data_IF_813455175943
#
_entry.id   IF_813455175943
#
_cell.length_a   1.000
_cell.length_b   1.000
_cell.length_c   1.000
_cell.angle_alpha   90.00
_cell.angle_beta   90.00
_cell.angle_gamma   90.00
#
_symmetry.space_group_name_H-M   'P 1'
#
loop_
_entity.id
_entity.type
_entity.pdbx_description
1 polymer ?
#
# COMPACT_ATOMS: atom_id res chain seq x y z
N UNK A 1 -3.19 6.83 -23.81
CA UNK A 1 -2.12 7.40 -22.97
C UNK A 1 -2.23 9.06 -22.48
N UNK A 2 -2.26 9.53 -21.60
CA UNK A 2 -2.17 10.82 -20.92
C UNK A 2 -1.57 11.45 -21.95
N UNK A 3 -1.61 13.18 -22.19
CA UNK A 3 -0.61 13.62 -23.08
C UNK A 3 0.33 14.81 -21.72
N UNK A 4 1.62 14.16 -22.18
CA UNK A 4 2.81 14.92 -21.29
C UNK A 4 2.74 16.17 -21.40
N UNK A 5 2.26 17.21 -19.99
CA UNK A 5 2.68 18.84 -19.82
C UNK A 5 3.84 19.18 -20.52
N UNK A 6 4.13 20.68 -20.72
CA UNK A 6 5.60 20.72 -20.51
C UNK A 6 5.85 20.57 -18.95
N UNK A 7 6.84 20.53 -18.59
CA UNK A 7 7.70 20.25 -17.33
C UNK A 7 8.10 21.15 -16.62
N UNK A 8 8.21 21.41 -15.52
CA UNK A 8 8.75 22.15 -14.50
C UNK A 8 9.42 21.29 -13.51
N UNK A 9 10.49 21.89 -12.83
CA UNK A 9 11.13 20.96 -11.89
C UNK A 9 10.35 20.62 -10.73
N UNK A 10 9.14 21.27 -10.41
CA UNK A 10 8.16 20.63 -9.48
C UNK A 10 7.66 19.22 -9.69
N UNK A 11 7.15 19.23 -11.11
CA UNK A 11 6.37 18.38 -12.05
C UNK A 11 7.20 16.90 -11.77
N UNK A 12 8.63 16.74 -11.93
CA UNK A 12 9.51 15.43 -12.36
C UNK A 12 9.08 14.06 -11.59
N UNK A 13 8.45 14.37 -10.45
CA UNK A 13 8.61 13.27 -9.63
C UNK A 13 7.18 12.85 -10.28
N UNK A 14 5.96 13.36 -10.42
CA UNK A 14 4.83 13.10 -11.56
C UNK A 14 4.55 12.75 -12.37
N UNK A 15 5.73 13.39 -13.59
CA UNK A 15 6.33 12.63 -14.68
C UNK A 15 7.04 11.20 -15.03
N UNK A 16 7.49 11.15 -13.70
CA UNK A 16 7.89 9.89 -13.68
C UNK A 16 7.05 8.58 -13.19
N UNK A 17 5.77 9.08 -12.58
CA UNK A 17 5.12 7.96 -12.02
C UNK A 17 3.59 8.41 -13.80
N UNK A 18 3.90 8.84 -14.44
CA UNK A 18 3.12 9.22 -15.57
C UNK A 18 3.95 8.29 -16.94
N UNK A 19 5.41 8.72 -16.87
CA UNK A 19 6.05 7.19 -17.09
C UNK A 19 5.67 5.23 -16.75
N UNK A 20 5.58 5.57 -15.47
CA UNK A 20 5.36 4.14 -15.26
C UNK A 20 3.94 3.65 -15.17
N UNK A 21 2.81 4.28 -15.38
CA UNK A 21 1.69 4.12 -15.52
C UNK A 21 1.18 5.28 -16.42
N UNK A 22 -0.16 4.50 -17.24
CA UNK A 22 -1.11 5.50 -18.01
C UNK A 22 -1.59 6.78 -17.58
N UNK A 23 -1.79 6.93 -16.39
CA UNK A 23 -2.17 7.81 -15.87
C UNK A 23 -1.22 8.06 -14.41
N UNK A 24 -1.29 9.23 -13.86
CA UNK A 24 -0.52 9.95 -12.59
C UNK A 24 -2.00 8.65 -11.61
N UNK A 25 -0.48 8.30 -10.49
CA UNK A 25 -1.27 7.73 -9.41
C UNK A 25 -1.43 8.48 -8.18
N UNK A 26 -2.65 8.86 -7.94
CA UNK A 26 -3.47 9.62 -6.50
C UNK A 26 -2.67 9.11 -5.59
N UNK A 27 -3.02 9.92 -4.07
CA UNK A 27 -3.10 9.62 -3.05
C UNK A 27 -4.08 8.58 -2.67
N UNK A 28 -5.53 8.76 -3.33
CA UNK A 28 -6.50 7.49 -3.35
C UNK A 28 -6.47 6.25 -3.97
N UNK A 29 -5.70 6.11 -4.86
CA UNK A 29 -5.43 5.27 -5.76
C UNK A 29 -4.24 4.40 -4.69
N UNK A 30 -3.65 4.90 -3.72
CA UNK A 30 -2.62 3.98 -3.42
C UNK A 30 -2.82 3.41 -1.80
N UNK A 31 -4.19 4.20 -1.28
CA UNK A 31 -5.42 4.18 -0.22
C UNK A 31 -5.77 2.85 -0.65
N UNK A 32 -6.55 3.01 -2.12
CA UNK A 32 -6.90 1.55 -2.33
C UNK A 32 -6.13 0.49 -1.91
N UNK A 33 -4.89 0.24 -3.17
CA UNK A 33 -3.71 -0.57 -2.77
C UNK A 33 -3.61 -1.22 -1.46
N UNK A 34 -3.43 -0.16 -0.50
CA UNK A 34 -2.93 -0.62 0.87
C UNK A 34 -4.40 -1.06 1.51
N UNK A 35 -5.92 -0.28 1.15
CA UNK A 35 -6.57 -1.12 1.93
C UNK A 35 -6.71 -2.71 1.51
N UNK A 36 -6.51 -2.81 0.46
CA UNK A 36 -6.77 -4.16 -0.63
C UNK A 36 -5.42 -4.93 0.15
N UNK A 37 -4.57 -4.91 0.47
CA UNK A 37 -3.50 -5.54 1.29
C UNK A 37 -3.54 -5.86 2.54
N UNK A 38 -4.25 -5.03 3.27
CA UNK A 38 -5.05 -5.16 4.63
C UNK A 38 -5.78 -5.89 4.55
N UNK A 39 -6.72 -6.16 3.21
CA UNK A 39 -8.08 -6.76 3.98
C UNK A 39 -7.51 -8.54 3.54
N UNK A 40 -6.57 -8.62 2.38
CA UNK A 40 -6.09 -9.81 2.03
C UNK A 40 -5.14 -10.43 3.11
N UNK A 41 -4.32 -9.84 3.87
CA UNK A 41 -4.07 -9.90 5.05
C UNK A 41 -4.84 -10.83 6.32
N UNK A 42 -6.15 -10.35 6.35
CA UNK A 42 -6.79 -10.24 7.21
C UNK A 42 -8.09 -11.80 6.81
N UNK A 43 -7.78 -11.80 5.34
CA UNK A 43 -8.76 -13.00 4.68
C UNK A 43 -7.83 -13.86 4.73
N UNK A 44 -6.86 -13.68 4.45
CA UNK A 44 -5.95 -15.19 4.59
C UNK A 44 -5.37 -15.70 5.38
N UNK A 45 -5.46 -14.81 6.85
CA UNK A 45 -4.84 -15.10 7.74
C UNK A 45 -3.40 -14.98 8.48
N UNK A 46 -2.51 -14.09 7.05
CA UNK A 46 -1.40 -14.26 6.82
C UNK A 46 -0.93 -12.53 7.30
N UNK A 47 0.56 -12.49 7.72
CA UNK A 47 0.93 -10.84 7.92
C UNK A 47 0.46 -9.89 6.49
N UNK A 48 0.66 -8.88 6.49
CA UNK A 48 0.35 -7.71 5.13
C UNK A 48 1.86 -8.03 4.61
N UNK A 49 3.04 -8.11 5.16
CA UNK A 49 3.87 -8.64 4.46
C UNK A 49 3.86 -9.86 3.48
N UNK A 50 3.69 -10.76 3.86
CA UNK A 50 3.26 -11.90 3.16
C UNK A 50 2.54 -11.62 2.35
N UNK A 51 1.71 -10.89 1.98
CA UNK A 51 0.87 -10.73 1.02
C UNK A 51 1.56 -9.63 -0.40
N UNK A 52 2.94 -8.65 0.36
CA UNK A 52 3.28 -7.88 -0.49
C UNK A 52 4.20 -8.71 -1.00
N UNK A 53 4.99 -9.15 -0.36
CA UNK A 53 5.74 -10.27 -0.92
C UNK A 53 5.70 -11.37 -1.79
N UNK A 54 4.47 -11.70 -1.72
CA UNK A 54 3.62 -12.70 -3.08
C UNK A 54 3.17 -12.39 -3.58
N UNK A 55 2.81 -11.23 -3.92
CA UNK A 55 2.31 -10.65 -5.02
C UNK A 55 2.77 -9.50 -5.55
N UNK A 56 4.25 -9.08 -5.25
CA UNK A 56 5.73 -8.62 -5.72
C UNK A 56 4.91 -7.27 -6.43
N UNK A 57 6.06 -6.76 -7.35
CA UNK A 57 5.79 -5.72 -8.01
C UNK A 57 4.77 -5.72 -9.11
N UNK A 58 4.35 -6.80 -9.86
CA UNK A 58 3.75 -7.19 -10.42
C UNK A 58 1.90 -7.14 -9.96
N UNK A 59 1.56 -7.58 -8.56
CA UNK A 59 0.62 -7.37 -7.75
C UNK A 59 0.47 -5.66 -7.46
N UNK A 60 1.44 -5.34 -6.88
CA UNK A 60 1.10 -3.94 -6.50
C UNK A 60 0.96 -2.64 -7.23
N UNK A 61 1.96 -2.89 -8.65
CA UNK A 61 1.21 -2.18 -10.01
C UNK A 61 -0.04 -2.30 -10.48
N UNK A 62 -0.57 -3.73 -10.56
CA UNK A 62 -1.74 -3.48 -11.04
C UNK A 62 -2.79 -3.30 -9.91
N UNK A 63 -2.97 -3.01 -8.44
CA UNK A 63 -3.61 -2.49 -7.47
C UNK A 63 -3.59 -1.03 -7.89
N UNK A 64 -2.14 -0.41 -7.96
CA UNK A 64 -2.53 0.67 -8.75
C UNK A 64 -3.22 1.64 -9.64
N UNK A 65 -2.54 0.69 -10.80
CA UNK A 65 -3.14 1.12 -11.97
C UNK A 65 -4.35 1.10 -12.13
N UNK A 66 -5.15 0.17 -12.16
CA UNK A 66 -6.60 -0.31 -11.88
C UNK A 66 -7.31 0.09 -10.37
N UNK A 67 -7.16 1.05 -10.10
CA UNK A 67 -7.52 1.18 -8.77
C UNK A 67 -8.79 1.94 -9.13
N UNK A 68 -9.06 2.88 -9.98
CA UNK A 68 -10.23 3.39 -10.56
C UNK A 68 -11.71 2.69 -10.99
N UNK A 69 -10.70 1.75 -11.60
CA UNK A 69 -11.19 0.19 -12.30
C UNK A 69 -12.07 -0.48 -11.27
N UNK A 70 -10.85 -1.09 -10.21
CA UNK A 70 -10.95 -1.88 -9.45
C UNK A 70 -12.30 -1.35 -7.74
N UNK A 71 -12.20 -0.18 -8.15
CA UNK A 71 -12.95 0.30 -6.85
C UNK A 71 -14.38 0.15 -6.98
N UNK A 72 -14.99 0.07 -8.42
CA UNK A 72 -16.04 0.50 -9.06
C UNK A 72 -16.49 -1.58 -8.17
N UNK A 73 -16.06 -2.63 -8.59
CA UNK A 73 -16.01 -3.47 -8.48
C UNK A 73 -16.46 -4.01 -6.79
N UNK A 74 -16.82 -5.14 -6.55
CA UNK A 74 -16.95 -6.01 -5.32
C UNK A 74 -15.68 -6.63 -5.04
N UNK A 75 -14.82 -5.59 -3.18
CA UNK A 75 -13.65 -5.73 -3.26
C UNK A 75 -13.68 -7.20 -2.81
N UNK A 76 -14.65 -7.81 -2.14
CA UNK A 76 -14.22 -9.57 -1.80
C UNK A 76 -13.54 -10.30 -3.33
N UNK A 77 -14.33 -9.63 -4.52
CA UNK A 77 -14.21 -10.26 -5.69
C UNK A 77 -12.83 -9.98 -6.58
N UNK A 78 -12.40 -9.05 -5.88
CA UNK A 78 -11.14 -8.76 -5.95
C UNK A 78 -9.90 -9.45 -5.15
N UNK A 79 -10.38 -9.67 -4.25
CA UNK A 79 -9.39 -10.17 -3.19
C UNK A 79 -9.31 -11.95 -3.77
N UNK A 80 -10.26 -12.33 -4.06
CA UNK A 80 -10.39 -13.39 -4.50
C UNK A 80 -9.81 -13.99 -5.90
N UNK A 81 -9.74 -12.97 -6.60
CA UNK A 81 -9.14 -12.87 -8.16
C UNK A 81 -7.00 -12.97 -8.06
N UNK A 82 -7.24 -12.18 -6.15
CA UNK A 82 -5.69 -11.96 -6.37
C UNK A 82 -4.72 -13.09 -5.71
N UNK A 83 -6.35 -13.85 -4.88
CA UNK A 83 -5.09 -14.92 -4.00
C UNK A 83 -5.39 -15.98 -5.11
N UNK A 84 -5.81 -16.42 -6.02
CA UNK A 84 -5.95 -17.40 -6.94
C UNK A 84 -5.10 -16.85 -7.69
N UNK A 85 -4.40 -15.71 -8.05
CA UNK A 85 -3.76 -14.96 -9.44
C UNK A 85 -1.92 -15.37 -8.55
N UNK A 86 -2.02 -15.02 -7.37
CA UNK A 86 -0.87 -15.12 -6.88
C UNK A 86 -0.36 -16.43 -5.87
N UNK A 87 -1.97 -17.25 -6.10
CA UNK A 87 -1.67 -18.67 -4.95
C UNK A 87 -1.21 -18.47 -3.64
N UNK A 88 -1.93 -17.03 -2.70
CA UNK A 88 -2.12 -16.83 -1.69
C UNK A 88 -2.35 -17.83 -0.69
N UNK A 89 -1.80 -18.30 0.05
CA UNK A 89 -1.80 -19.63 1.27
C UNK A 89 -2.34 -18.79 2.23
N UNK A 90 -3.84 -19.49 2.68
CA UNK A 90 -4.24 -19.87 4.19
C UNK A 90 -3.09 -19.67 5.41
N UNK A 91 -3.12 -18.66 6.51
CA UNK A 91 -2.06 -19.01 7.69
C UNK A 91 -3.31 -18.54 9.08
N UNK A 92 -2.50 -18.44 10.19
CA UNK A 92 -2.97 -18.77 11.32
C UNK A 92 -3.26 -17.65 12.09
N UNK A 93 -2.82 -16.33 11.79
CA UNK A 93 -3.08 -14.75 12.21
C UNK A 93 -4.11 -14.39 12.28
N UNK A 94 -4.94 -14.40 13.15
CA UNK A 94 -6.18 -13.83 13.34
C UNK A 94 -6.05 -12.33 14.21
N UNK A 95 -6.69 -11.40 13.17
CA UNK A 95 -6.36 -10.10 13.43
C UNK A 95 -8.27 -9.61 13.62
N UNK A 96 -8.14 -8.56 15.08
CA UNK A 96 -8.99 -7.71 15.92
C UNK A 96 -9.94 -7.21 14.41
N UNK A 97 -11.26 -6.65 14.56
CA UNK A 97 -11.70 -6.01 13.49
C UNK A 97 -11.43 -4.72 13.51
N UNK A 98 -10.71 -4.28 15.05
CA UNK A 98 -10.65 -2.77 15.13
C UNK A 98 -9.29 -2.85 15.75
N UNK A 99 -8.11 -2.02 14.90
CA UNK A 99 -8.88 -1.16 13.70
C UNK A 99 -8.58 -1.33 12.29
N UNK A 100 -9.81 -1.24 11.64
CA UNK A 100 -10.40 -2.03 10.19
C UNK A 100 -9.11 -1.47 9.20
N UNK A 101 -9.42 -2.45 8.45
CA UNK A 101 -8.61 -2.85 7.58
C UNK A 101 -8.19 -1.34 6.60
N UNK A 102 -9.39 -1.27 6.47
CA UNK A 102 -9.39 0.70 5.73
C UNK A 102 -8.83 1.42 6.66
N UNK A 103 -8.69 1.49 7.84
CA UNK A 103 -7.73 2.48 8.98
C UNK A 103 -6.39 2.15 8.94
N UNK A 104 -6.06 0.86 8.68
CA UNK A 104 -4.53 0.49 8.78
C UNK A 104 -4.10 0.99 7.12
N UNK A 105 -4.89 0.71 6.39
CA UNK A 105 -4.66 0.83 4.75
C UNK A 105 -4.47 2.54 4.57
N UNK A 106 -4.99 3.14 5.23
CA UNK A 106 -5.09 4.92 5.13
C UNK A 106 -3.55 4.91 5.99
N UNK A 107 -3.46 4.39 7.26
CA UNK A 107 -1.86 4.22 7.84
C UNK A 107 -0.56 4.28 6.76
N UNK A 108 -0.44 3.38 6.38
CA UNK A 108 0.61 3.15 5.19
C UNK A 108 0.43 3.46 4.13
N UNK A 109 -0.63 4.12 3.29
CA UNK A 109 -0.54 5.05 2.41
C UNK A 109 -0.46 6.43 2.30
N UNK A 110 -0.41 6.99 4.04
CA UNK A 110 -0.41 8.22 3.87
C UNK A 110 1.05 8.50 4.24
N UNK A 111 2.36 7.51 4.94
CA UNK A 111 3.43 7.30 5.10
C UNK A 111 3.98 7.31 3.98
N UNK A 112 3.77 5.75 2.94
CA UNK A 112 4.51 5.37 1.71
C UNK A 112 3.79 7.17 1.04
N UNK A 113 3.35 7.12 0.64
CA UNK A 113 2.88 8.88 0.37
C UNK A 113 3.61 9.95 0.49
N UNK A 114 4.33 10.10 1.94
CA UNK A 114 5.41 11.51 2.11
C UNK A 114 6.62 10.50 2.28
N UNK A 115 7.17 9.04 2.17
CA UNK A 115 8.67 9.19 2.04
C UNK A 115 8.50 8.63 0.30
N UNK A 116 7.83 8.21 -0.20
CA UNK A 116 8.20 8.08 -1.71
C UNK A 116 9.00 8.64 -2.60
N UNK A 117 10.20 7.80 -2.92
CA UNK A 117 11.10 8.01 -4.21
C UNK A 117 10.27 8.51 -5.23
N UNK A 118 11.67 7.88 -6.50
CA UNK A 118 10.78 7.95 -7.56
C UNK A 118 10.30 6.45 -8.32
N UNK A 119 10.34 5.54 -7.63
CA UNK A 119 9.75 4.10 -7.71
C UNK A 119 8.73 4.12 -6.65
N UNK A 120 7.44 4.32 -6.72
CA UNK A 120 6.55 4.41 -5.76
C UNK A 120 6.31 2.86 -5.06
N UNK A 121 6.15 2.29 -6.42
CA UNK A 121 5.83 0.65 -5.97
C UNK A 121 7.03 -0.22 -5.13
N UNK A 122 8.12 0.34 -5.06
CA UNK A 122 9.44 0.19 -4.72
C UNK A 122 9.22 0.40 -3.15
N UNK A 123 8.85 1.78 -2.76
CA UNK A 123 8.50 2.57 -1.76
C UNK A 123 7.63 1.58 -1.43
N UNK A 124 6.52 1.19 -1.72
CA UNK A 124 5.45 -0.15 -0.99
C UNK A 124 6.15 -0.78 -0.07
N UNK A 125 7.03 -1.57 -1.07
CA UNK A 125 7.40 -2.51 -0.60
C UNK A 125 8.49 -2.30 0.15
N UNK A 126 9.20 -1.10 -0.11
CA UNK A 126 10.47 -1.02 1.53
C UNK A 126 9.62 -0.79 2.69
N UNK A 127 8.53 0.46 2.66
CA UNK A 127 8.25 0.52 3.85
C UNK A 127 7.57 -0.91 4.51
N UNK A 128 6.81 -1.86 4.22
CA UNK A 128 5.81 -2.80 3.96
C UNK A 128 7.05 -4.29 4.89
N UNK A 129 8.80 -4.40 4.23
CA UNK A 129 9.44 -4.97 4.78
C UNK A 129 10.42 -4.04 5.94
N UNK A 130 10.17 -2.69 6.45
CA UNK A 130 10.82 -2.00 7.40
C UNK A 130 10.22 -2.50 8.69
N UNK A 131 11.04 -1.83 9.31
CA UNK A 131 10.79 -2.13 10.95
C UNK A 131 9.51 -1.10 11.56
N UNK A 132 9.23 0.16 11.13
CA UNK A 132 8.07 0.28 11.55
C UNK A 132 6.85 -0.46 11.07
N UNK A 133 6.98 -1.41 9.72
CA UNK A 133 5.80 -1.91 9.53
C UNK A 133 5.18 -2.90 10.86
N UNK A 134 6.31 -3.67 11.49
CA UNK A 134 6.03 -3.94 13.01
C UNK A 134 5.20 -2.92 13.75
N UNK A 135 6.00 -1.98 14.08
CA UNK A 135 5.63 -1.41 15.04
C UNK A 135 4.14 -0.73 15.17
N UNK A 136 3.89 -0.43 13.51
CA UNK A 136 2.21 -0.27 13.39
C UNK A 136 1.58 -1.78 13.35
N UNK A 137 2.01 -2.55 13.02
CA UNK A 137 0.87 -3.42 13.28
C UNK A 137 0.81 -4.25 14.37
N UNK A 138 1.29 -3.62 15.53
CA UNK A 138 0.99 -4.13 16.62
C UNK A 138 0.41 -3.31 17.79
N UNK A 139 -0.97 -3.38 17.24
CA UNK A 139 -2.11 -2.43 17.74
C UNK A 139 -1.96 -2.35 19.19
N UNK A 140 -1.24 -3.13 20.00
CA UNK A 140 -1.78 -2.59 21.20
C UNK A 140 -0.77 -1.14 21.65
N UNK A 141 0.43 -1.00 20.77
CA UNK A 141 0.79 0.32 20.78
C UNK A 141 0.92 2.08 20.35
N UNK A 142 -0.84 1.35 19.94
CA UNK A 142 -1.39 2.31 19.40
C UNK A 142 -0.90 3.41 18.23
N UNK A 143 0.29 2.90 17.92
CA UNK A 143 1.15 3.51 17.06
C UNK A 143 0.36 3.99 15.39
N UNK A 144 -0.45 3.25 15.32
CA UNK A 144 -1.44 3.62 14.30
C UNK A 144 -2.17 4.68 14.33
N UNK A 145 -1.86 5.28 15.37
CA UNK A 145 -2.86 6.33 15.96
C UNK A 145 -2.13 7.61 15.74
N UNK A 146 -0.55 7.75 15.56
CA UNK A 146 0.53 8.87 15.33
C UNK A 146 0.34 9.51 13.99
N UNK A 147 0.63 10.76 14.18
CA UNK A 147 0.83 11.87 12.89
C UNK A 147 1.71 11.00 11.79
N UNK A 148 1.26 11.15 10.73
CA UNK A 148 2.41 10.54 10.00
C UNK A 148 3.41 11.33 10.21
N UNK A 149 4.01 12.36 10.26
CA UNK A 149 4.91 12.65 10.69
C UNK A 149 5.88 12.23 11.63
N UNK A 150 5.37 11.75 12.44
CA UNK A 150 5.97 10.68 13.93
C UNK A 150 6.24 9.49 13.33
N UNK A 151 5.67 8.83 12.06
CA UNK A 151 5.59 7.80 11.44
C UNK A 151 6.55 7.66 10.36
N UNK A 152 6.83 8.62 9.84
CA UNK A 152 7.85 9.21 8.52
C UNK A 152 9.21 9.34 9.75
N UNK A 153 9.35 10.01 10.30
CA UNK A 153 10.42 9.89 11.30
C UNK A 153 11.10 8.76 11.56
N UNK A 154 10.38 7.98 12.35
CA UNK A 154 10.54 6.79 12.65
C UNK A 154 10.97 5.76 11.44
N UNK A 155 10.32 5.47 10.79
CA UNK A 155 11.00 5.27 8.99
C UNK A 155 12.14 5.33 8.66
N UNK A 156 12.27 6.52 8.76
CA UNK A 156 14.11 6.81 8.12
C UNK A 156 14.85 7.21 9.42
N UNK A 157 14.66 6.54 10.45
CA UNK A 157 15.61 6.11 12.11
C UNK A 157 15.66 5.06 12.53
N UNK A 158 14.85 4.05 11.56
CA UNK A 158 14.38 2.87 11.92
C UNK A 158 14.12 2.18 13.15
N UNK A 159 13.96 3.01 13.83
CA UNK A 159 13.12 3.36 14.92
C UNK A 159 11.72 3.74 15.79
N UNK A 160 11.22 3.59 16.67
CA UNK A 160 9.93 4.12 16.81
C UNK A 160 10.31 5.33 18.21
#
# INVERSE_FOLDING_TARGET
MKQILPIDVANIKELLMINAFDEPVTLNDLLFACFIIERLSRRIHRSNLYVVTNIKTEGITYLLEFATTLHSQNFNQTCDEMILEYKLKNGKIVKPEKPSDLLIGNVYSELIWKVQQEDLVQTVIDVYNSPICKVIDNYKTLAYLDPTPVLVNAYYNKRY
#
